data_IF_783457801389
#
_entry.id   IF_783457801389
#
_cell.length_a   1.000
_cell.length_b   1.000
_cell.length_c   1.000
_cell.angle_alpha   90.00
_cell.angle_beta   90.00
_cell.angle_gamma   90.00
#
_symmetry.space_group_name_H-M   'P 1'
#
loop_
_entity.id
_entity.type
_entity.pdbx_description
1 polymer ?
#
# COMPACT_ATOMS: atom_id res chain seq x y z
N UNK A 1 -5.31 -18.81 -22.59
CA UNK A 1 -5.13 -17.25 -23.15
C UNK A 1 -5.55 -16.13 -22.12
N UNK A 2 -4.28 -16.22 -21.17
CA UNK A 2 -4.56 -15.16 -19.76
C UNK A 2 -3.86 -14.04 -20.39
N UNK A 3 -2.86 -14.55 -20.90
CA UNK A 3 -1.27 -13.73 -21.21
C UNK A 3 -1.87 -12.73 -22.53
N UNK A 4 -2.63 -12.45 -22.99
CA UNK A 4 -2.49 -11.11 -23.62
C UNK A 4 -3.05 -9.91 -23.19
N UNK A 5 -4.06 -10.08 -22.20
CA UNK A 5 -4.52 -8.86 -21.26
C UNK A 5 -3.27 -8.30 -20.24
N UNK A 6 -2.88 -9.13 -19.81
CA UNK A 6 -1.17 -8.80 -18.82
C UNK A 6 0.20 -7.94 -19.75
N UNK A 7 -0.24 -8.62 -20.94
CA UNK A 7 0.59 -7.55 -21.72
C UNK A 7 0.28 -6.30 -22.32
N UNK A 8 -0.93 -5.82 -22.60
CA UNK A 8 -0.99 -4.43 -22.79
C UNK A 8 -1.40 -3.66 -21.74
N UNK A 9 -1.40 -4.41 -20.67
CA UNK A 9 -1.75 -3.20 -19.35
C UNK A 9 -0.41 -3.32 -18.62
N UNK A 10 0.76 -4.14 -18.82
CA UNK A 10 2.07 -4.00 -18.95
C UNK A 10 2.93 -2.69 -19.68
N UNK A 11 2.20 -2.80 -20.91
CA UNK A 11 2.90 -2.06 -21.54
C UNK A 11 2.08 -0.77 -21.56
N UNK A 12 0.83 -0.59 -21.52
CA UNK A 12 0.63 0.93 -21.27
C UNK A 12 1.06 1.36 -19.95
N UNK A 13 1.40 0.51 -18.67
CA UNK A 13 2.09 1.58 -17.67
C UNK A 13 3.21 1.71 -17.97
N UNK A 14 3.85 0.94 -19.17
CA UNK A 14 5.17 1.53 -19.22
C UNK A 14 5.58 2.83 -20.10
N UNK A 15 4.56 3.00 -20.88
CA UNK A 15 4.34 4.21 -21.76
C UNK A 15 3.58 5.58 -20.82
N UNK A 16 2.96 4.81 -20.40
CA UNK A 16 2.17 6.33 -19.09
C UNK A 16 3.39 6.50 -18.18
N UNK A 17 3.95 5.69 -17.45
CA UNK A 17 5.32 6.00 -16.47
C UNK A 17 6.51 6.66 -17.46
N UNK A 18 6.88 6.26 -18.39
CA UNK A 18 7.82 6.62 -19.18
C UNK A 18 7.95 7.87 -19.99
N UNK A 19 6.63 8.28 -19.81
CA UNK A 19 5.89 10.07 -20.52
C UNK A 19 5.79 10.89 -19.60
N UNK A 20 5.16 10.38 -18.18
CA UNK A 20 5.82 11.67 -17.04
C UNK A 20 6.94 11.74 -16.69
N UNK A 21 8.44 10.71 -16.67
CA UNK A 21 9.67 10.56 -16.43
C UNK A 21 9.62 11.63 -17.55
N UNK A 22 9.64 11.57 -19.01
CA UNK A 22 9.75 12.01 -19.93
C UNK A 22 9.53 13.44 -19.77
N UNK A 23 8.28 13.88 -19.30
CA UNK A 23 7.81 15.21 -19.32
C UNK A 23 8.74 15.92 -17.99
N UNK A 24 8.55 15.37 -17.23
CA UNK A 24 10.02 16.17 -16.14
C UNK A 24 11.19 16.46 -16.29
N UNK A 25 11.52 15.71 -17.32
CA UNK A 25 12.83 15.52 -17.48
C UNK A 25 12.91 16.47 -18.86
N UNK A 26 11.85 17.53 -19.39
CA UNK A 26 11.78 17.74 -20.84
C UNK A 26 11.88 19.53 -19.47
N UNK A 27 10.90 19.41 -18.45
CA UNK A 27 10.95 20.43 -17.42
C UNK A 27 11.83 20.94 -16.61
N UNK A 28 13.03 20.19 -16.27
CA UNK A 28 14.14 20.62 -15.83
C UNK A 28 15.32 20.55 -16.42
N UNK A 29 15.26 19.75 -17.83
CA UNK A 29 16.16 20.39 -19.05
C UNK A 29 16.31 21.67 -19.94
N UNK A 30 14.67 21.23 -20.49
CA UNK A 30 14.66 22.35 -21.46
C UNK A 30 13.70 23.54 -21.29
N UNK A 31 12.87 23.58 -20.75
CA UNK A 31 12.03 24.83 -20.14
C UNK A 31 12.32 25.38 -18.95
N UNK A 32 13.12 24.31 -17.96
CA UNK A 32 13.42 24.56 -16.72
C UNK A 32 12.40 24.72 -16.00
N UNK A 33 12.46 25.00 -14.32
CA UNK A 33 11.44 25.87 -13.62
C UNK A 33 10.92 26.82 -13.44
N UNK A 34 11.69 27.93 -14.66
CA UNK A 34 11.19 29.06 -14.44
C UNK A 34 9.67 29.33 -15.77
N UNK A 35 9.93 28.21 -16.60
CA UNK A 35 8.61 27.88 -17.41
C UNK A 35 7.63 27.94 -16.88
N UNK A 36 7.84 26.70 -15.92
CA UNK A 36 6.44 26.12 -15.11
C UNK A 36 6.12 28.05 -14.22
N UNK A 37 7.09 27.98 -13.76
CA UNK A 37 6.88 29.10 -12.30
C UNK A 37 5.76 30.37 -13.32
N UNK A 38 5.74 30.65 -14.84
CA UNK A 38 5.15 31.96 -15.03
C UNK A 38 3.54 31.44 -15.29
N UNK A 39 3.18 29.60 -15.56
CA UNK A 39 2.34 29.51 -15.98
C UNK A 39 1.52 29.54 -14.02
N UNK A 40 2.25 28.65 -13.09
CA UNK A 40 1.37 28.92 -12.14
C UNK A 40 1.52 30.41 -11.11
N UNK A 41 2.34 31.16 -11.61
CA UNK A 41 2.28 32.68 -11.48
C UNK A 41 0.95 33.07 -12.00
N UNK A 42 0.72 33.10 -13.19
CA UNK A 42 -0.62 33.06 -13.55
C UNK A 42 -2.29 33.22 -13.24
N UNK A 43 -1.75 31.65 -12.41
CA UNK A 43 -3.22 31.12 -12.01
C UNK A 43 -3.68 31.95 -10.29
N UNK A 44 -2.61 32.68 -9.92
CA UNK A 44 -2.38 33.28 -8.42
C UNK A 44 -2.17 32.57 -7.80
N UNK A 45 -1.09 31.39 -7.43
CA UNK A 45 -0.83 31.10 -6.10
C UNK A 45 0.25 31.38 -5.72
N UNK A 46 0.75 31.34 -4.53
CA UNK A 46 1.45 32.35 -3.77
C UNK A 46 2.94 31.11 -4.16
N UNK A 47 3.87 32.12 -4.08
CA UNK A 47 5.55 31.31 -4.06
C UNK A 47 5.54 30.26 -5.20
N UNK A 48 5.32 30.59 -6.61
CA UNK A 48 5.32 30.21 -7.88
C UNK A 48 6.38 29.03 -8.10
N UNK A 49 7.20 29.48 -7.79
CA UNK A 49 8.98 28.72 -7.65
C UNK A 49 8.62 27.67 -6.92
N UNK A 50 7.83 27.75 -5.69
CA UNK A 50 7.70 26.76 -4.84
C UNK A 50 7.13 25.63 -5.39
N UNK A 51 5.96 25.82 -5.66
CA UNK A 51 5.29 24.40 -6.58
C UNK A 51 5.45 24.43 -7.65
N UNK A 52 6.23 25.29 -8.58
CA UNK A 52 7.04 24.58 -9.82
C UNK A 52 7.93 23.51 -9.29
N UNK A 53 8.55 23.57 -8.57
CA UNK A 53 9.41 22.66 -8.11
C UNK A 53 8.85 21.36 -7.54
N UNK A 54 7.50 21.44 -6.66
CA UNK A 54 6.59 20.45 -6.44
C UNK A 54 6.36 19.60 -7.42
N UNK A 55 5.35 20.33 -8.56
CA UNK A 55 5.30 19.72 -9.50
C UNK A 55 5.99 19.22 -10.62
N UNK A 56 7.30 19.32 -10.70
CA UNK A 56 8.17 18.95 -11.19
C UNK A 56 8.61 17.41 -10.47
N UNK A 57 9.14 17.70 -9.41
CA UNK A 57 9.44 16.70 -8.41
C UNK A 57 8.42 15.46 -8.17
N UNK A 58 6.89 15.86 -8.15
CA UNK A 58 5.90 15.23 -8.37
C UNK A 58 5.65 14.09 -9.49
N UNK A 59 5.62 14.69 -10.90
CA UNK A 59 5.51 14.01 -11.99
C UNK A 59 6.47 13.09 -12.00
N UNK A 60 8.22 13.63 -11.67
CA UNK A 60 9.21 12.29 -11.76
C UNK A 60 8.90 11.31 -11.14
N UNK A 61 8.84 12.01 -9.54
CA UNK A 61 8.67 10.36 -8.32
C UNK A 61 7.52 9.81 -9.13
N UNK A 62 5.97 10.58 -8.77
CA UNK A 62 5.36 9.74 -9.55
C UNK A 62 5.23 8.76 -10.74
N UNK A 63 5.64 9.55 -11.15
CA UNK A 63 5.57 8.88 -13.42
C UNK A 63 6.96 7.56 -12.42
N UNK A 64 7.91 7.66 -12.34
CA UNK A 64 8.90 6.65 -12.23
C UNK A 64 8.24 5.56 -11.27
N UNK A 65 7.39 5.64 -10.39
CA UNK A 65 6.84 4.43 -9.69
C UNK A 65 5.95 3.92 -10.03
N UNK A 66 4.94 4.60 -11.18
CA UNK A 66 3.93 4.02 -11.96
C UNK A 66 5.12 2.90 -13.19
N UNK A 67 6.18 3.55 -13.20
CA UNK A 67 6.74 2.77 -14.24
C UNK A 67 7.07 1.43 -13.67
N UNK A 68 7.92 1.39 -12.76
CA UNK A 68 8.17 0.36 -11.48
C UNK A 68 7.23 -0.14 -11.07
N UNK A 69 5.70 -0.41 -11.40
CA UNK A 69 4.50 -0.66 -10.52
C UNK A 69 4.50 -0.50 -9.44
N UNK A 70 5.21 0.13 -7.93
CA UNK A 70 5.03 0.71 -7.18
C UNK A 70 3.63 1.10 -6.87
N UNK A 71 2.84 0.71 -5.91
CA UNK A 71 1.63 0.79 -5.44
C UNK A 71 1.01 1.85 -6.47
N UNK A 72 0.85 1.37 -7.11
CA UNK A 72 -0.21 2.05 -8.45
C UNK A 72 -1.56 2.72 -8.56
N UNK A 73 -2.09 1.90 -7.18
CA UNK A 73 -3.74 3.17 -6.65
C UNK A 73 -3.44 4.30 -6.25
N UNK A 74 -2.26 4.30 -5.18
CA UNK A 74 -1.52 6.06 -4.75
C UNK A 74 -1.18 6.48 -5.23
N UNK A 75 0.12 6.07 -6.35
CA UNK A 75 0.46 6.70 -7.40
C UNK A 75 -0.11 7.76 -8.67
N UNK A 76 -1.45 6.90 -8.96
CA UNK A 76 -1.84 7.54 -9.77
C UNK A 76 -2.99 8.77 -9.79
N UNK A 77 -2.91 8.94 -8.28
CA UNK A 77 -3.63 9.60 -7.91
C UNK A 77 -3.36 11.20 -7.89
N UNK A 78 -2.22 11.20 -7.62
CA UNK A 78 -1.59 12.78 -7.92
C UNK A 78 -1.06 12.90 -9.34
N UNK A 79 -0.95 12.19 -10.13
CA UNK A 79 -0.40 12.51 -11.91
C UNK A 79 -1.69 12.82 -12.28
N UNK A 80 -3.39 12.29 -11.70
CA UNK A 80 -4.44 12.34 -12.09
C UNK A 80 -4.67 13.46 -12.31
N UNK A 81 -4.97 14.25 -10.60
CA UNK A 81 -5.37 15.65 -10.55
C UNK A 81 -4.07 16.67 -11.05
N UNK A 82 -3.00 16.55 -11.74
CA UNK A 82 -1.78 16.99 -11.73
C UNK A 82 -2.22 17.53 -13.60
N UNK A 83 -2.89 16.11 -14.21
CA UNK A 83 -3.29 16.53 -15.84
C UNK A 83 -4.54 16.86 -15.54
N UNK A 84 -5.59 16.99 -14.49
CA UNK A 84 -6.42 17.77 -15.03
C UNK A 84 -6.23 19.59 -14.63
N UNK A 85 -5.79 20.03 -13.86
CA UNK A 85 -4.85 21.09 -13.46
C UNK A 85 -4.38 21.68 -14.60
N UNK A 86 -3.66 20.43 -15.70
CA UNK A 86 -2.49 21.09 -16.90
C UNK A 86 -3.73 21.68 -18.04
N UNK A 87 -4.55 20.35 -17.80
CA UNK A 87 -5.64 20.30 -18.94
C UNK A 87 -6.74 22.16 -19.02
N UNK A 88 -6.88 22.05 -17.70
CA UNK A 88 -7.94 23.49 -17.12
C UNK A 88 -6.70 24.91 -17.40
N UNK A 89 -5.37 24.73 -17.42
CA UNK A 89 -4.30 25.61 -17.03
C UNK A 89 -4.52 26.32 -18.87
N UNK A 90 -4.45 24.93 -19.75
CA UNK A 90 -4.48 25.59 -20.89
C UNK A 90 -5.40 26.21 -21.61
N UNK A 91 -4.59 27.47 -22.54
CA UNK A 91 -5.63 28.07 -23.17
C UNK A 91 -6.51 27.87 -23.78
N UNK A 92 -7.77 28.18 -23.69
CA UNK A 92 -9.10 28.14 -24.20
C UNK A 92 -9.02 27.40 -25.69
N UNK A 93 -8.25 27.91 -26.75
CA UNK A 93 -7.69 28.17 -27.94
C UNK A 93 -7.43 26.35 -28.42
N UNK A 94 -6.32 25.90 -27.29
CA UNK A 94 -5.88 24.36 -27.81
C UNK A 94 -6.93 23.33 -27.04
N UNK A 95 -7.41 23.11 -27.69
CA UNK A 95 -8.62 22.07 -27.24
C UNK A 95 -7.61 20.99 -27.59
N UNK A 96 -6.90 20.49 -28.36
CA UNK A 96 -6.17 19.60 -28.51
C UNK A 96 -5.48 18.86 -27.39
N UNK A 97 -4.87 20.30 -26.79
CA UNK A 97 -3.94 19.76 -25.71
C UNK A 97 -5.11 19.24 -24.50
N UNK A 98 -6.14 19.94 -23.89
CA UNK A 98 -7.17 19.85 -23.09
C UNK A 98 -7.11 18.03 -23.13
N UNK A 99 -7.83 17.88 -24.61
CA UNK A 99 -8.42 16.84 -24.75
C UNK A 99 -7.07 15.59 -24.25
N UNK A 100 -5.65 15.58 -25.34
CA UNK A 100 -4.87 14.69 -24.65
C UNK A 100 -4.72 14.33 -23.32
N UNK A 101 -4.89 15.45 -22.54
CA UNK A 101 -4.76 15.61 -20.56
C UNK A 101 -6.05 15.01 -20.63
N UNK A 102 -7.00 15.25 -20.97
CA UNK A 102 -8.08 14.59 -20.21
C UNK A 102 -8.01 12.63 -20.34
N UNK A 103 -7.36 12.37 -21.82
CA UNK A 103 -7.50 11.13 -22.02
C UNK A 103 -6.21 10.16 -21.09
N UNK A 104 -5.57 11.59 -20.64
CA UNK A 104 -4.28 10.47 -20.22
C UNK A 104 -4.74 10.54 -18.77
N UNK A 105 -5.12 11.49 -18.38
CA UNK A 105 -5.67 11.27 -17.19
C UNK A 105 -6.94 10.13 -17.08
N UNK A 106 -7.64 10.06 -17.70
CA UNK A 106 -8.66 8.80 -18.03
C UNK A 106 -7.99 7.92 -17.89
N UNK A 107 -7.17 7.32 -18.44
CA UNK A 107 -5.88 6.41 -18.98
C UNK A 107 -5.73 5.91 -17.60
N UNK A 108 -4.63 6.97 -16.94
CA UNK A 108 -3.92 6.44 -15.55
C UNK A 108 -4.78 6.14 -14.34
N UNK A 109 -6.24 7.14 -14.49
CA UNK A 109 -6.97 6.37 -13.66
C UNK A 109 -7.65 4.84 -13.70
N UNK A 110 -8.30 4.28 -14.99
CA UNK A 110 -8.00 3.19 -15.36
C UNK A 110 -7.32 1.99 -14.93
N UNK A 111 -5.73 2.62 -15.16
CA UNK A 111 -4.51 2.00 -14.63
C UNK A 111 -4.21 1.72 -13.22
N UNK A 112 -4.85 2.51 -12.54
CA UNK A 112 -4.93 2.57 -10.93
C UNK A 112 -5.84 1.55 -10.32
N UNK A 113 -6.93 1.43 -11.05
CA UNK A 113 -8.38 1.08 -10.71
C UNK A 113 -8.04 -0.90 -11.00
N UNK A 114 -7.23 -0.48 -11.71
CA UNK A 114 -7.37 -1.95 -12.78
C UNK A 114 -6.33 -2.88 -11.77
N UNK A 115 -4.74 -1.95 -11.62
CA UNK A 115 -4.25 -2.33 -10.59
C UNK A 115 -4.32 -2.89 -9.25
N UNK A 116 -5.35 -2.59 -8.37
CA UNK A 116 -5.21 -2.90 -6.78
C UNK A 116 -6.21 -4.04 -6.81
N UNK A 117 -7.06 -4.86 -7.65
CA UNK A 117 -7.82 -5.83 -8.15
C UNK A 117 -7.00 -6.87 -7.62
N UNK A 118 -5.20 -7.14 -8.14
CA UNK A 118 -4.84 -7.94 -8.15
C UNK A 118 -4.27 -7.61 -6.47
N UNK A 119 -4.12 -7.07 -6.09
CA UNK A 119 -3.63 -7.11 -4.33
C UNK A 119 -4.70 -7.66 -4.00
N UNK A 120 -5.67 -7.56 -3.96
CA UNK A 120 -6.71 -8.22 -3.02
C UNK A 120 -6.98 -9.72 -3.43
N UNK A 121 -6.29 -10.17 -3.90
CA UNK A 121 -5.88 -11.88 -4.30
C UNK A 121 -4.73 -12.54 -3.96
N UNK A 122 -4.46 -11.90 -2.80
CA UNK A 122 -3.70 -13.02 -1.61
C UNK A 122 -3.96 -13.92 -1.52
N UNK A 123 -3.67 -15.15 -1.83
CA UNK A 123 -4.39 -16.29 -0.98
C UNK A 123 -4.28 -16.11 0.07
N UNK A 124 -5.58 -16.40 0.69
CA UNK A 124 -5.90 -16.73 2.39
C UNK A 124 -5.05 -17.97 2.25
N UNK A 125 -3.57 -17.50 2.63
CA UNK A 125 -2.86 -18.43 2.92
C UNK A 125 -3.54 -19.38 3.87
N UNK A 126 -4.01 -20.83 4.02
CA UNK A 126 -4.97 -21.59 4.25
C UNK A 126 -3.78 -22.03 5.91
N UNK A 127 -3.82 -21.23 6.94
CA UNK A 127 -3.06 -21.14 7.99
C UNK A 127 -3.95 -22.03 8.35
N UNK A 128 -3.76 -23.88 8.80
CA UNK A 128 -4.35 -24.05 9.58
C UNK A 128 -5.01 -23.64 10.60
N UNK A 129 -6.35 -23.76 11.13
CA UNK A 129 -6.89 -22.76 12.08
C UNK A 129 -6.54 -24.03 13.10
N UNK A 130 -5.20 -23.25 13.97
CA UNK A 130 -4.64 -23.70 15.14
C UNK A 130 -6.13 -24.07 15.89
N UNK A 131 -6.43 -25.41 15.96
CA UNK A 131 -7.46 -26.06 16.59
C UNK A 131 -7.30 -24.95 17.94
N UNK A 132 -7.50 -24.11 18.50
CA UNK A 132 -7.70 -23.94 20.40
C UNK A 132 -7.81 -25.67 20.63
N UNK A 133 -6.71 -25.80 21.64
CA UNK A 133 -6.51 -27.28 21.75
C UNK A 133 -7.71 -26.96 22.97
N UNK A 134 -8.80 -28.18 23.42
CA UNK A 134 -9.80 -28.31 23.52
C UNK A 134 -9.66 -28.38 24.64
N UNK A 135 -9.73 -27.29 25.82
CA UNK A 135 -9.03 -27.63 27.22
C UNK A 135 -9.91 -28.71 27.87
N UNK A 136 -8.44 -29.27 27.94
CA UNK A 136 -8.58 -30.85 28.87
C UNK A 136 -9.11 -30.46 29.91
N UNK A 137 -10.14 -29.46 30.46
CA UNK A 137 -10.90 -29.68 31.26
C UNK A 137 -12.20 -30.65 32.06
N UNK A 138 -12.09 -31.00 33.37
CA UNK A 138 -13.16 -32.26 33.54
C UNK A 138 -13.09 -33.26 33.54
N UNK A 139 -11.74 -34.25 33.60
CA UNK A 139 -11.30 -35.41 33.97
C UNK A 139 -10.54 -35.79 34.94
N UNK A 140 -9.98 -34.60 35.93
CA UNK A 140 -9.02 -34.98 36.95
C UNK A 140 -9.44 -34.74 38.35
N UNK A 141 -10.66 -34.49 38.27
CA UNK A 141 -11.46 -34.39 39.78
C UNK A 141 -11.52 -35.41 40.29
N UNK A 142 -11.94 -36.87 39.45
CA UNK A 142 -12.42 -37.76 39.66
C UNK A 142 -11.57 -38.86 40.85
N UNK A 143 -10.44 -38.65 41.07
CA UNK A 143 -9.17 -39.24 41.37
C UNK A 143 -9.14 -38.98 43.14
N UNK A 144 -9.32 -37.66 43.86
CA UNK A 144 -8.83 -37.19 44.89
C UNK A 144 -9.61 -37.54 45.96
N UNK A 145 -10.35 -38.56 45.88
CA UNK A 145 -11.36 -38.50 47.18
C UNK A 145 -11.47 -40.12 47.61
N UNK A 146 -10.26 -40.77 47.66
CA UNK A 146 -9.30 -42.06 48.24
C UNK A 146 -9.57 -41.64 49.43
N UNK A 147 -10.23 -41.53 50.77
CA UNK A 147 -9.64 -41.55 52.33
C UNK A 147 -8.47 -41.98 52.87
N UNK A 148 -7.61 -41.49 53.29
CA UNK A 148 -5.96 -42.08 53.82
C UNK A 148 -6.79 -41.87 55.37
N UNK A 149 -6.96 -43.02 55.83
CA UNK A 149 -7.34 -43.59 57.59
C UNK A 149 -6.04 -43.30 58.16
N UNK A 150 -5.99 -42.36 59.52
CA UNK A 150 -4.75 -42.89 60.39
C UNK A 150 -4.18 -43.87 60.94
N UNK A 151 -3.51 -44.59 60.34
CA UNK A 151 -2.84 -45.35 61.42
C UNK A 151 -2.29 -45.34 62.60
N UNK A 152 -3.48 -45.93 63.72
CA UNK A 152 -2.85 -45.94 64.99
C UNK A 152 -1.41 -46.20 65.12
N UNK A 153 -0.69 -45.52 65.78
CA UNK A 153 0.86 -45.63 66.52
C UNK A 153 0.50 -46.27 68.15
N UNK A 154 1.14 -47.42 67.91
CA UNK A 154 1.13 -48.25 69.32
C UNK A 154 2.49 -47.59 70.11
N UNK A 155 1.99 -46.60 70.96
CA UNK A 155 3.18 -46.24 72.67
C UNK A 155 3.38 -47.54 72.73
N UNK A 156 5.30 -47.69 72.58
CA UNK A 156 5.58 -48.83 73.51
C UNK A 156 5.90 -48.01 74.83
N UNK A 157 5.78 -48.45 75.70
CA UNK A 157 6.15 -48.01 76.64
C UNK A 157 7.87 -47.96 77.43
N UNK A 158 8.17 -46.65 78.10
CA UNK A 158 9.83 -46.94 78.13
C UNK A 158 10.21 -48.17 79.59
N UNK A 159 11.32 -49.25 79.02
CA UNK A 159 11.73 -50.16 79.51
C UNK A 159 13.02 -49.38 80.68
N UNK A 160 12.18 -49.62 82.03
CA UNK A 160 13.37 -49.09 83.34
C UNK A 160 14.55 -50.15 82.73
N UNK A 161 15.66 -49.28 83.06
CA UNK A 161 16.93 -49.73 83.50
C UNK A 161 17.98 -49.28 84.75
N UNK A 162 17.68 -50.51 86.34
CA UNK A 162 18.72 -50.31 87.15
C UNK A 162 19.81 -50.21 86.60
N UNK A 163 21.08 -49.54 87.16
CA UNK A 163 22.24 -49.59 88.02
C UNK A 163 23.03 -48.10 87.84
#
# INVERSE_FOLDING_TARGET
MKTMGSFFLTLNRLLLGGLFIFEACLKLFVIKPEGVTNIISNLGFPLPLFFAWVLILSELVFGFSVFINWRLKLTTWPLVIILVIAALSQSTGDWFAIIVHLILASNLLALGSLSGSRERKRPEINRPRVQKPKTIEKKVVEVKSKKVTPKKVKKKAPKKTKK
#
